data_IF_095535864746
#
_entry.id   IF_095535864746
#
_cell.length_a   1.000
_cell.length_b   1.000
_cell.length_c   1.000
_cell.angle_alpha   90.00
_cell.angle_beta   90.00
_cell.angle_gamma   90.00
#
_symmetry.space_group_name_H-M   'P 1'
#
loop_
_entity.id
_entity.type
_entity.pdbx_description
1 polymer ?
#
# COMPACT_ATOMS: atom_id res chain seq x y z
N UNK A 1 3.40 -23.50 16.09
CA UNK A 1 3.55 -22.61 14.47
C UNK A 1 1.83 -22.18 13.85
N UNK A 2 1.96 -21.25 13.49
CA UNK A 2 0.72 -20.64 12.52
C UNK A 2 1.09 -21.03 11.25
N UNK A 3 0.37 -21.52 10.40
CA UNK A 3 -0.31 -21.84 9.37
C UNK A 3 -0.65 -20.80 8.74
N UNK A 4 0.21 -20.92 7.27
CA UNK A 4 -0.06 -19.74 6.10
C UNK A 4 -0.29 -20.93 4.84
N UNK A 5 -1.19 -20.59 3.98
CA UNK A 5 -0.91 -21.01 2.63
C UNK A 5 -1.16 -19.21 1.95
N UNK A 6 -0.24 -19.75 0.68
CA UNK A 6 -0.64 -19.16 -0.51
C UNK A 6 -1.48 -19.09 -1.62
N UNK A 7 -2.27 -18.08 -2.16
CA UNK A 7 -3.00 -18.07 -3.05
C UNK A 7 -2.75 -16.91 -3.97
N UNK A 8 -2.63 -16.83 -5.32
CA UNK A 8 -2.09 -15.92 -6.38
C UNK A 8 -0.93 -15.64 -6.38
N UNK A 9 -0.22 -15.15 -7.59
CA UNK A 9 1.31 -15.20 -7.94
C UNK A 9 1.36 -14.16 -8.82
N UNK A 10 0.15 -13.41 -9.49
CA UNK A 10 0.47 -12.64 -10.48
C UNK A 10 1.22 -11.61 -10.00
N UNK A 11 1.15 -11.06 -8.98
CA UNK A 11 2.05 -10.09 -8.65
C UNK A 11 3.25 -10.02 -7.89
N UNK A 12 4.26 -9.58 -8.22
CA UNK A 12 5.29 -10.07 -7.62
C UNK A 12 6.05 -9.33 -6.45
N UNK A 13 5.58 -8.93 -6.01
CA UNK A 13 5.47 -8.18 -4.46
C UNK A 13 5.08 -9.51 -3.31
N UNK A 14 4.29 -10.58 -3.74
CA UNK A 14 3.74 -11.62 -2.87
C UNK A 14 5.09 -12.87 -2.03
N UNK A 15 5.75 -12.24 -3.53
CA UNK A 15 7.43 -13.42 -3.21
C UNK A 15 8.07 -12.76 -2.18
N UNK A 16 8.14 -11.01 -2.16
CA UNK A 16 8.69 -10.72 -0.83
C UNK A 16 7.79 -11.74 0.83
N UNK A 17 6.77 -11.38 0.61
CA UNK A 17 6.07 -11.65 1.92
C UNK A 17 6.40 -13.57 1.64
N UNK A 18 6.21 -14.24 0.90
CA UNK A 18 7.16 -15.71 0.68
C UNK A 18 8.32 -15.96 1.16
N UNK A 19 8.83 -14.89 0.96
CA UNK A 19 10.14 -15.28 1.81
C UNK A 19 10.46 -15.13 3.43
N UNK A 20 9.79 -13.78 3.49
CA UNK A 20 9.77 -13.65 4.99
C UNK A 20 9.07 -15.00 5.60
N UNK A 21 7.80 -15.40 5.36
CA UNK A 21 7.46 -16.71 5.48
C UNK A 21 8.01 -18.08 6.06
N UNK A 22 8.84 -17.92 5.00
CA UNK A 22 10.07 -19.12 4.78
C UNK A 22 11.21 -19.03 6.01
N UNK A 23 11.40 -17.46 5.94
CA UNK A 23 12.59 -17.37 7.09
C UNK A 23 11.82 -16.93 8.52
N UNK A 24 10.98 -17.36 8.93
CA UNK A 24 10.10 -16.93 10.30
C UNK A 24 10.07 -18.31 11.25
N UNK A 25 10.89 -18.06 12.54
CA UNK A 25 10.97 -19.60 13.15
C UNK A 25 9.50 -20.14 13.46
N UNK A 26 8.07 -18.88 13.54
CA UNK A 26 6.95 -19.39 14.06
C UNK A 26 6.22 -19.67 12.89
N UNK A 27 6.44 -19.64 11.94
CA UNK A 27 5.29 -20.03 10.85
C UNK A 27 5.42 -21.53 9.75
N UNK A 28 4.46 -21.66 9.34
CA UNK A 28 4.53 -22.71 8.58
C UNK A 28 3.95 -22.77 7.42
N UNK A 29 4.67 -22.40 6.06
CA UNK A 29 4.03 -22.44 4.88
C UNK A 29 3.41 -24.11 4.44
N UNK A 30 2.04 -23.96 4.44
CA UNK A 30 1.13 -25.19 4.40
C UNK A 30 0.65 -25.38 3.05
N UNK A 31 0.73 -24.88 1.98
CA UNK A 31 -0.08 -24.80 0.36
C UNK A 31 0.79 -23.65 -0.12
N UNK A 32 0.35 -23.50 -1.76
CA UNK A 32 0.30 -23.15 -2.75
C UNK A 32 -0.71 -22.57 -3.79
N UNK A 33 -1.34 -22.15 -3.90
CA UNK A 33 -2.50 -22.07 -4.97
C UNK A 33 -2.11 -21.10 -6.08
N UNK A 34 -2.19 -21.53 -6.98
CA UNK A 34 -2.18 -20.82 -8.69
C UNK A 34 -3.22 -20.87 -9.51
N UNK A 35 -4.02 -20.51 -9.88
CA UNK A 35 -4.91 -20.39 -10.94
C UNK A 35 -4.19 -20.38 -12.54
N UNK A 36 -3.61 -20.85 -13.16
CA UNK A 36 -3.12 -20.75 -15.10
C UNK A 36 -2.39 -19.40 -14.99
N UNK A 37 -2.79 -18.22 -14.66
CA UNK A 37 -2.11 -17.17 -14.89
C UNK A 37 -0.50 -17.00 -14.53
N UNK A 38 -0.82 -17.40 -13.28
CA UNK A 38 0.34 -17.23 -12.33
C UNK A 38 1.47 -18.81 -12.50
N UNK A 39 0.99 -19.92 -13.05
CA UNK A 39 1.81 -20.76 -13.07
C UNK A 39 3.52 -20.35 -13.73
N UNK A 40 3.23 -19.42 -14.81
CA UNK A 40 4.80 -19.69 -15.45
C UNK A 40 5.35 -18.59 -14.01
N UNK A 41 5.07 -17.76 -13.72
CA UNK A 41 5.98 -16.83 -12.41
C UNK A 41 6.19 -18.40 -11.35
N UNK A 42 5.72 -19.31 -11.22
CA UNK A 42 5.98 -19.85 -9.98
C UNK A 42 6.93 -20.71 -10.43
N UNK A 43 7.07 -21.19 -11.88
CA UNK A 43 7.83 -22.23 -11.78
C UNK A 43 9.22 -21.33 -12.35
N UNK A 44 9.42 -20.35 -13.21
CA UNK A 44 10.83 -19.67 -12.91
C UNK A 44 11.16 -19.23 -11.80
N UNK A 45 10.36 -19.60 -10.69
CA UNK A 45 10.78 -19.68 -8.93
C UNK A 45 11.30 -21.19 -8.42
N UNK A 46 10.81 -22.14 -9.52
CA UNK A 46 11.15 -23.65 -9.52
C UNK A 46 9.68 -23.98 -8.27
N UNK A 47 9.23 -23.24 -8.13
CA UNK A 47 7.91 -23.32 -7.01
C UNK A 47 6.98 -24.67 -7.94
N UNK A 48 6.11 -25.39 -6.76
CA UNK A 48 4.77 -26.20 -7.84
C UNK A 48 3.79 -25.73 -6.76
N UNK A 49 2.28 -25.47 -7.43
CA UNK A 49 1.47 -25.11 -6.34
C UNK A 49 1.06 -26.84 -6.21
N UNK A 50 0.68 -26.53 -5.00
CA UNK A 50 -0.19 -27.94 -4.19
C UNK A 50 -2.02 -28.05 -4.40
N UNK A 51 -2.01 -26.77 -4.83
CA UNK A 51 -3.41 -26.52 -5.31
C UNK A 51 -3.90 -25.34 -6.15
N UNK A 52 -4.77 -26.27 -7.39
CA UNK A 52 -4.84 -25.31 -8.67
C UNK A 52 -6.58 -24.23 -8.80
N UNK A 53 -7.13 -24.68 -7.77
CA UNK A 53 -8.44 -24.13 -7.32
C UNK A 53 -8.75 -23.07 -6.14
N UNK A 54 -8.72 -21.95 -5.92
CA UNK A 54 -8.65 -21.50 -4.51
C UNK A 54 -9.96 -22.21 -3.76
N UNK A 55 -11.13 -22.86 -4.13
CA UNK A 55 -12.03 -23.18 -3.85
C UNK A 55 -11.65 -24.06 -3.02
N UNK A 56 -10.69 -25.02 -4.07
CA UNK A 56 -10.50 -26.21 -3.31
C UNK A 56 -9.21 -26.27 -2.17
N UNK A 57 -8.06 -25.16 -2.02
CA UNK A 57 -7.74 -24.64 -1.51
C UNK A 57 -7.76 -24.21 -0.23
N UNK A 58 -9.38 -23.56 0.21
CA UNK A 58 -10.47 -23.45 1.38
C UNK A 58 -11.34 -24.46 2.02
N UNK A 59 -11.22 -25.28 1.03
CA UNK A 59 -11.68 -26.91 1.41
C UNK A 59 -11.09 -27.66 2.00
N UNK A 60 -9.47 -27.90 1.71
CA UNK A 60 -9.05 -28.37 2.01
C UNK A 60 -8.45 -27.61 4.20
N UNK A 61 -8.24 -26.33 3.91
CA UNK A 61 -8.62 -25.61 5.02
C UNK A 61 -7.35 -25.88 6.27
N UNK A 62 -6.65 -26.34 5.79
CA UNK A 62 -5.16 -27.03 6.50
C UNK A 62 -4.49 -25.61 7.20
N UNK A 63 -4.78 -24.57 7.30
CA UNK A 63 -4.67 -23.37 7.04
C UNK A 63 -5.12 -22.48 7.99
N UNK A 64 -4.41 -21.40 8.58
CA UNK A 64 -5.13 -20.63 9.85
C UNK A 64 -4.90 -19.07 8.88
N UNK A 65 -3.76 -18.93 8.25
CA UNK A 65 -4.05 -17.36 7.35
C UNK A 65 -3.78 -18.20 5.61
N UNK A 66 -4.23 -17.08 5.02
CA UNK A 66 -4.14 -16.96 3.57
C UNK A 66 -3.50 -16.11 3.04
N UNK A 67 -1.79 -15.67 2.45
CA UNK A 67 -1.49 -14.73 2.22
C UNK A 67 -2.22 -14.66 0.56
N UNK A 68 -2.47 -13.35 -0.02
CA UNK A 68 -3.36 -13.14 -1.60
C UNK A 68 -2.47 -12.06 -2.90
N UNK A 69 -2.03 -12.90 -3.46
CA UNK A 69 -1.28 -11.79 -4.16
C UNK A 69 -1.61 -11.97 -5.79
N UNK A 70 -2.90 -12.39 -6.29
CA UNK A 70 -3.43 -12.46 -7.20
C UNK A 70 -4.02 -10.65 -7.79
N UNK A 71 -3.71 -10.77 -9.14
CA UNK A 71 -4.63 -9.40 -9.84
C UNK A 71 -5.15 -8.53 -8.71
N UNK A 72 -5.33 -7.57 -8.42
CA UNK A 72 -6.14 -6.21 -7.35
C UNK A 72 -7.63 -6.70 -7.66
N UNK A 73 -8.50 -7.06 -9.03
CA UNK A 73 -9.58 -6.91 -9.23
C UNK A 73 -10.38 -8.50 -9.09
N UNK A 74 -8.80 -9.37 -8.00
CA UNK A 74 -9.57 -10.75 -7.56
C UNK A 74 -9.41 -10.74 -6.32
N UNK A 75 -8.68 -10.10 -5.35
CA UNK A 75 -8.10 -10.18 -4.07
C UNK A 75 -9.50 -9.71 -3.16
N UNK A 76 -10.46 -9.29 -3.57
CA UNK A 76 -11.78 -9.07 -3.12
C UNK A 76 -12.48 -9.51 -2.22
N UNK A 77 -12.86 -10.51 -3.52
CA UNK A 77 -13.95 -11.51 -3.45
C UNK A 77 -12.72 -13.11 -2.72
N UNK A 78 -11.55 -12.84 -3.15
CA UNK A 78 -10.63 -13.87 -2.57
C UNK A 78 -10.58 -13.79 -0.95
N UNK A 79 -10.26 -12.69 -0.46
CA UNK A 79 -10.30 -11.97 1.28
C UNK A 79 -12.09 -12.63 1.65
N UNK A 80 -13.02 -12.24 1.10
CA UNK A 80 -14.30 -12.46 1.46
C UNK A 80 -14.54 -13.71 1.91
N UNK A 81 -14.39 -14.60 0.70
CA UNK A 81 -14.17 -15.76 0.53
C UNK A 81 -13.40 -16.84 2.02
N UNK A 82 -12.37 -16.14 1.96
CA UNK A 82 -11.29 -16.53 3.12
C UNK A 82 -11.97 -16.70 4.40
N UNK A 83 -12.43 -15.37 4.18
CA UNK A 83 -13.32 -15.19 5.84
C UNK A 83 -14.55 -15.34 6.40
N UNK A 84 -15.04 -15.70 5.51
CA UNK A 84 -15.93 -16.65 5.55
C UNK A 84 -15.69 -18.13 5.50
N UNK A 85 -14.42 -18.50 5.67
CA UNK A 85 -14.10 -19.62 5.88
C UNK A 85 -13.69 -20.02 7.38
N UNK A 86 -13.70 -18.66 7.79
CA UNK A 86 -12.67 -18.38 9.41
C UNK A 86 -10.99 -18.64 8.90
N UNK A 87 -10.92 -17.66 8.09
CA UNK A 87 -9.02 -17.55 7.99
C UNK A 87 -8.96 -15.81 8.09
N UNK A 88 -7.83 -16.33 8.40
CA UNK A 88 -6.85 -14.76 8.38
C UNK A 88 -6.49 -14.39 7.43
N UNK A 89 -6.77 -13.08 6.69
CA UNK A 89 -6.31 -12.91 5.55
C UNK A 89 -4.69 -11.72 5.86
N UNK A 90 -4.02 -12.19 5.10
CA UNK A 90 -2.89 -11.27 4.23
C UNK A 90 -2.44 -11.06 2.87
N UNK A 91 -2.72 -9.97 2.51
CA UNK A 91 -3.00 -9.20 1.38
C UNK A 91 -1.52 -8.58 1.15
N UNK A 92 -1.00 -8.23 -0.76
CA UNK A 92 -0.24 -7.89 -1.22
C UNK A 92 -1.40 -6.40 -1.29
N UNK A 93 -0.76 -5.65 -1.52
CA UNK A 93 -1.65 -4.12 -1.59
C UNK A 93 -2.13 -4.03 -3.19
N UNK A 94 -2.91 -2.92 -3.67
CA UNK A 94 -4.56 -3.08 -2.76
C UNK A 94 -5.11 -4.66 -2.56
N UNK A 95 -6.05 -4.11 -1.16
CA UNK A 95 -7.23 -5.22 -0.61
C UNK A 95 -7.73 -5.70 -1.56
N UNK A 96 -8.85 -4.78 -2.41
CA UNK A 96 -10.00 -4.69 -3.20
C UNK A 96 -9.80 -3.71 -4.62
N UNK A 97 -10.77 -3.80 -5.16
CA UNK A 97 -11.20 -2.48 -6.23
C UNK A 97 -12.39 -2.15 -5.86
N UNK A 98 -13.02 -2.56 -4.51
CA UNK A 98 -14.47 -2.13 -5.06
C UNK A 98 -15.08 -1.60 -3.63
N UNK A 99 -15.59 -0.46 -2.89
CA UNK A 99 -15.94 -0.40 -1.89
C UNK A 99 -17.39 -1.23 -1.50
N UNK A 100 -18.14 -2.09 -1.91
CA UNK A 100 -18.63 -2.63 -1.85
C UNK A 100 -18.07 -4.28 -1.16
N UNK A 101 -17.17 -4.65 -1.77
CA UNK A 101 -15.99 -5.75 -1.35
C UNK A 101 -15.63 -5.53 0.15
N UNK A 102 -15.04 -4.08 0.01
CA UNK A 102 -14.37 -3.54 1.43
C UNK A 102 -15.40 -3.36 2.86
N UNK A 103 -16.96 -3.38 2.23
CA UNK A 103 -17.84 -3.40 3.29
C UNK A 103 -17.98 -4.47 3.91
N UNK A 104 -17.93 -5.60 2.80
CA UNK A 104 -18.46 -6.53 3.22
C UNK A 104 -17.37 -7.47 4.17
N UNK A 105 -16.09 -6.78 3.50
CA UNK A 105 -14.49 -7.51 4.34
C UNK A 105 -14.26 -7.01 5.93
N UNK A 106 -14.82 -5.76 5.85
CA UNK A 106 -14.80 -5.07 7.14
C UNK A 106 -16.15 -5.40 7.90
N UNK A 107 -17.54 -6.12 7.61
CA UNK A 107 -18.77 -6.52 8.53
C UNK A 107 -18.08 -7.63 8.98
N UNK A 108 -17.30 -9.07 8.16
CA UNK A 108 -17.12 -10.47 8.09
C UNK A 108 -16.04 -10.26 9.53
N UNK A 109 -15.03 -9.27 9.08
CA UNK A 109 -13.89 -9.03 10.13
C UNK A 109 -14.47 -8.30 11.62
N UNK A 110 -15.31 -8.00 11.53
CA UNK A 110 -16.19 -6.87 13.40
C UNK A 110 -16.77 -8.42 13.72
N UNK A 111 -17.37 -9.08 12.80
CA UNK A 111 -18.34 -10.47 13.23
C UNK A 111 -17.50 -11.16 13.29
N UNK A 112 -16.51 -11.62 12.62
CA UNK A 112 -15.96 -13.01 13.62
C UNK A 112 -14.66 -12.36 14.32
N UNK A 113 -13.93 -11.33 14.54
CA UNK A 113 -12.67 -11.42 14.78
C UNK A 113 -11.68 -11.86 14.03
N UNK A 114 -11.65 -12.16 12.89
CA UNK A 114 -10.67 -12.46 11.89
C UNK A 114 -9.83 -11.61 11.38
N UNK A 115 -8.50 -11.04 11.43
CA UNK A 115 -7.86 -9.77 10.89
C UNK A 115 -7.31 -10.20 9.32
N UNK A 116 -7.07 -9.34 9.28
CA UNK A 116 -6.51 -8.70 7.71
C UNK A 116 -5.60 -7.67 8.08
N UNK A 117 -4.94 -8.09 6.96
CA UNK A 117 -3.32 -7.60 6.84
C UNK A 117 -2.74 -7.02 5.40
N UNK A 118 -2.32 -5.77 5.12
CA UNK A 118 -1.48 -5.72 3.69
C UNK A 118 -0.31 -5.62 4.11
N UNK A 119 0.27 -5.54 2.20
CA UNK A 119 1.80 -5.77 2.39
C UNK A 119 2.20 -3.80 2.31
N UNK A 120 2.42 -2.90 3.67
CA UNK A 120 2.06 -1.61 3.61
C UNK A 120 3.43 -1.69 3.81
N UNK A 121 4.47 -1.40 3.27
CA UNK A 121 6.26 -1.79 3.74
C UNK A 121 6.75 -0.27 3.97
N UNK A 122 6.39 0.96 3.94
CA UNK A 122 7.17 1.79 3.94
C UNK A 122 7.17 2.84 5.18
N UNK A 123 6.30 2.16 6.29
CA UNK A 123 6.58 2.33 7.49
C UNK A 123 7.49 1.43 8.35
N UNK A 124 8.61 0.14 6.88
CA UNK A 124 9.30 0.06 8.09
C UNK A 124 10.35 0.16 7.34
N UNK A 125 10.58 1.31 6.31
CA UNK A 125 12.20 2.08 5.53
C UNK A 125 12.78 2.99 6.51
N UNK A 126 13.76 2.84 6.85
CA UNK A 126 14.91 3.79 7.61
C UNK A 126 14.42 5.39 7.69
N UNK A 127 14.51 5.76 5.93
CA UNK A 127 13.91 7.30 6.32
C UNK A 127 12.70 7.84 6.48
N UNK A 128 11.74 7.13 6.57
CA UNK A 128 10.20 7.36 6.93
C UNK A 128 10.47 7.02 8.13
N UNK A 129 10.97 6.16 8.90
CA UNK A 129 11.66 6.13 10.55
C UNK A 129 12.05 7.86 10.81
N UNK A 130 12.98 7.85 10.51
CA UNK A 130 13.52 9.26 10.46
C UNK A 130 13.23 10.32 10.18
N UNK A 131 12.15 10.44 9.47
CA UNK A 131 11.16 11.63 9.11
C UNK A 131 9.91 11.75 10.29
N UNK A 132 9.56 10.38 10.47
CA UNK A 132 8.40 10.46 11.59
C UNK A 132 9.21 11.38 12.54
N UNK A 133 10.52 10.74 13.37
CA UNK A 133 11.17 10.67 14.27
C UNK A 133 11.34 12.57 14.24
N UNK A 134 12.11 13.38 12.70
CA UNK A 134 11.63 14.66 12.73
C UNK A 134 10.68 15.54 13.10
N UNK A 135 8.98 14.71 12.34
CA UNK A 135 7.86 15.23 12.30
C UNK A 135 7.30 15.26 14.30
N UNK A 136 7.84 14.54 15.02
CA UNK A 136 7.19 14.12 16.38
C UNK A 136 7.84 15.30 17.00
N UNK A 137 9.25 15.35 16.99
CA UNK A 137 10.03 15.94 18.05
C UNK A 137 9.89 17.49 17.81
N UNK A 138 8.80 17.94 17.46
CA UNK A 138 8.55 19.22 17.25
C UNK A 138 9.52 20.34 16.78
N UNK A 139 11.06 19.84 15.82
CA UNK A 139 11.65 20.50 15.51
C UNK A 139 11.30 21.34 14.28
N UNK A 140 10.49 21.14 13.46
CA UNK A 140 9.99 22.10 12.27
C UNK A 140 8.56 22.60 12.97
N UNK A 141 8.01 22.37 13.95
CA UNK A 141 6.98 22.83 14.45
C UNK A 141 5.42 22.53 14.05
N UNK A 142 4.68 22.45 14.00
CA UNK A 142 3.45 22.18 13.70
C UNK A 142 2.96 22.16 12.00
N UNK A 143 2.96 20.73 11.89
CA UNK A 143 2.86 20.56 10.58
C UNK A 143 1.65 21.08 9.70
N UNK A 144 1.50 21.94 8.38
CA UNK A 144 0.78 22.24 8.24
C UNK A 144 0.53 22.01 6.65
N UNK A 145 1.06 21.96 5.72
CA UNK A 145 1.56 21.15 4.28
C UNK A 145 2.53 19.70 4.20
N UNK A 146 1.66 19.15 3.99
CA UNK A 146 2.54 17.39 3.72
C UNK A 146 2.29 17.14 1.89
N UNK A 147 3.65 17.20 1.08
CA UNK A 147 3.77 17.16 -0.05
C UNK A 147 4.36 16.01 -0.60
N UNK A 148 3.59 14.84 -1.31
CA UNK A 148 3.95 13.66 -1.48
C UNK A 148 3.93 13.25 -3.59
N UNK A 149 5.32 12.49 -4.05
CA UNK A 149 5.29 12.16 -5.11
C UNK A 149 5.53 10.70 -5.03
N UNK A 150 4.88 10.19 -5.65
CA UNK A 150 4.99 8.89 -6.16
C UNK A 150 4.84 8.27 -7.60
N UNK A 151 6.20 8.23 -7.87
CA UNK A 151 6.30 8.65 -9.72
C UNK A 151 6.66 6.46 -9.97
N UNK A 152 5.35 5.83 -10.54
CA UNK A 152 6.46 4.27 -10.79
C UNK A 152 6.82 4.67 -12.16
N UNK A 153 7.22 3.39 -12.93
CA UNK A 153 7.61 3.15 -14.17
C UNK A 153 7.03 2.30 -14.91
N UNK A 154 6.00 2.34 -15.74
CA UNK A 154 4.99 1.94 -16.34
C UNK A 154 5.33 0.40 -16.67
N UNK A 155 6.45 0.18 -17.07
CA UNK A 155 7.39 -0.50 -17.89
C UNK A 155 6.70 -1.94 -18.79
N UNK A 156 6.11 -1.07 -19.95
CA UNK A 156 4.99 -1.75 -20.67
C UNK A 156 5.59 -2.82 -21.84
N UNK A 157 5.14 -3.90 -21.76
CA UNK A 157 5.67 -5.13 -22.05
C UNK A 157 6.10 -6.03 -21.10
N UNK A 158 6.87 -5.62 -19.99
CA UNK A 158 7.17 -6.01 -19.22
C UNK A 158 6.23 -6.34 -17.56
N UNK A 159 5.44 -5.51 -17.51
CA UNK A 159 4.16 -5.72 -16.46
C UNK A 159 3.27 -6.73 -17.29
N UNK A 160 2.35 -7.51 -16.00
CA UNK A 160 1.75 -8.92 -16.88
C UNK A 160 0.85 -7.90 -16.95
N UNK A 161 -0.25 -8.88 -18.48
CA UNK A 161 -1.13 -7.96 -19.08
C UNK A 161 -2.42 -8.02 -18.58
N UNK A 162 -2.39 -8.68 -17.12
CA UNK A 162 -3.75 -8.21 -16.47
C UNK A 162 -3.65 -6.99 -15.96
N UNK A 163 -2.76 -5.70 -15.66
CA UNK A 163 -2.57 -4.68 -15.31
C UNK A 163 -3.58 -3.93 -15.99
N UNK A 164 -3.65 -3.86 -17.22
CA UNK A 164 -4.26 -3.42 -18.32
C UNK A 164 -5.24 -3.96 -19.09
N UNK A 165 -6.36 -4.82 -18.11
CA UNK A 165 -7.41 -5.40 -18.69
C UNK A 165 -8.57 -4.79 -17.56
N UNK A 166 -9.46 -4.78 -18.31
CA UNK A 166 -10.53 -3.72 -18.00
C UNK A 166 -11.41 -4.65 -16.59
N UNK A 167 -11.09 -3.74 -15.34
CA UNK A 167 -11.57 -4.44 -14.33
C UNK A 167 -9.92 -4.85 -12.96
N UNK A 168 -9.48 -5.43 -13.38
CA UNK A 168 -8.37 -5.84 -12.97
C UNK A 168 -7.00 -5.20 -12.25
N UNK A 169 -6.88 -3.83 -12.44
CA UNK A 169 -6.26 -2.80 -11.88
C UNK A 169 -7.08 -1.92 -10.65
N UNK A 170 -7.69 -1.73 -10.93
CA UNK A 170 -9.09 -0.90 -9.72
C UNK A 170 -8.10 0.35 -9.78
N UNK A 171 -7.30 1.00 -10.17
CA UNK A 171 -7.27 2.41 -10.59
C UNK A 171 -5.47 2.88 -10.05
N UNK A 172 -5.28 3.86 -10.43
CA UNK A 172 -3.58 4.35 -9.80
C UNK A 172 -3.65 4.68 -8.41
N UNK A 173 -4.80 5.57 -7.91
CA UNK A 173 -4.34 6.23 -6.52
C UNK A 173 -4.90 4.95 -5.74
N UNK A 174 -5.80 4.23 -5.87
CA UNK A 174 -6.18 2.72 -5.02
C UNK A 174 -4.58 1.65 -5.14
N UNK A 175 -4.02 1.62 -6.30
CA UNK A 175 -2.87 1.05 -6.29
C UNK A 175 -1.25 2.00 -5.53
N UNK A 176 -1.55 3.11 -6.14
CA UNK A 176 -0.03 3.45 -5.25
C UNK A 176 -0.27 4.49 -4.10
N UNK A 177 -1.73 5.72 -4.72
CA UNK A 177 -1.14 6.54 -3.49
C UNK A 177 -1.74 6.16 -1.93
N UNK A 178 -2.33 4.35 -1.79
CA UNK A 178 -2.51 3.32 -0.67
C UNK A 178 -1.46 4.18 0.15
N UNK A 179 -0.16 3.83 0.10
CA UNK A 179 0.69 3.60 0.88
C UNK A 179 0.78 5.55 1.53
N UNK A 180 0.24 6.25 0.78
CA UNK A 180 0.21 7.81 1.44
C UNK A 180 -0.67 8.17 2.68
N UNK A 181 -1.92 7.81 2.10
CA UNK A 181 -3.09 7.48 2.90
C UNK A 181 -2.79 6.68 4.11
N UNK A 182 -2.06 5.76 4.35
CA UNK A 182 -2.01 4.82 5.11
C UNK A 182 -0.54 5.44 6.32
N UNK A 183 0.66 6.02 5.76
CA UNK A 183 1.82 6.40 6.16
C UNK A 183 1.58 7.91 6.74
N UNK A 184 0.95 8.55 6.15
CA UNK A 184 0.63 9.98 6.09
C UNK A 184 -0.04 10.62 8.10
N UNK A 185 -0.83 9.89 8.34
CA UNK A 185 -1.28 9.41 9.87
C UNK A 185 -0.19 8.87 10.52
N UNK A 186 0.15 8.02 10.22
CA UNK A 186 1.63 7.41 11.53
C UNK A 186 2.72 8.65 11.40
N UNK A 187 3.06 8.96 9.96
CA UNK A 187 4.12 10.22 9.70
C UNK A 187 3.86 11.31 11.01
N UNK A 188 2.50 11.89 10.80
CA UNK A 188 2.42 13.49 11.23
C UNK A 188 1.71 13.47 12.96
N UNK A 189 1.13 12.14 13.01
CA UNK A 189 0.20 11.75 14.12
C UNK A 189 -1.10 12.31 14.19
N UNK A 190 -2.05 13.00 13.02
CA UNK A 190 -2.62 13.35 12.25
C UNK A 190 -3.55 12.59 11.44
N UNK A 191 -5.12 12.56 11.60
CA UNK A 191 -5.81 11.46 10.31
C UNK A 191 -6.21 12.59 9.46
N UNK A 192 -6.26 12.19 8.40
CA UNK A 192 -6.76 12.74 6.99
C UNK A 192 -8.48 13.11 7.75
N UNK A 193 -9.13 14.17 7.17
CA UNK A 193 -10.25 14.63 7.91
C UNK A 193 -11.21 15.20 6.56
N UNK A 194 -10.52 15.09 5.37
CA UNK A 194 -11.46 15.53 4.08
C UNK A 194 -10.38 15.01 3.31
N UNK A 195 -11.15 15.19 1.88
CA UNK A 195 -10.97 15.20 0.38
C UNK A 195 -11.25 16.19 -0.70
N UNK A 196 -10.64 16.84 -0.88
CA UNK A 196 -10.86 18.34 -1.45
C UNK A 196 -11.25 18.21 -3.36
N UNK A 197 -10.21 17.36 -3.17
CA UNK A 197 -9.88 17.62 -4.92
C UNK A 197 -9.38 15.84 -5.11
N UNK A 198 -9.61 14.84 -6.29
CA UNK A 198 -9.03 14.09 -6.93
C UNK A 198 -9.22 14.15 -8.40
N UNK A 199 -8.15 13.61 -9.31
CA UNK A 199 -8.59 13.67 -10.50
C UNK A 199 -7.30 12.30 -10.77
N UNK A 200 -7.95 12.12 -11.98
CA UNK A 200 -7.01 10.67 -12.83
C UNK A 200 -7.18 10.71 -14.61
N UNK A 201 -6.08 10.27 -15.05
CA UNK A 201 -5.85 10.59 -16.48
C UNK A 201 -4.98 9.96 -16.47
N UNK A 202 -4.65 9.39 -18.82
CA UNK A 202 -4.03 8.81 -18.95
C UNK A 202 -3.09 9.73 -19.69
N UNK A 203 -2.04 9.57 -19.83
CA UNK A 203 -0.30 9.71 -20.11
C UNK A 203 0.48 9.22 -21.25
N UNK A 204 0.72 7.80 -20.54
CA UNK A 204 1.53 7.64 -21.30
C UNK A 204 0.96 5.72 -21.57
N UNK A 205 0.29 5.66 -21.04
CA UNK A 205 -1.03 4.06 -21.60
C UNK A 205 -2.60 4.88 -22.56
N UNK A 206 -2.32 5.96 -23.19
CA UNK A 206 -3.36 6.53 -23.79
C UNK A 206 -4.10 5.16 -24.93
N UNK A 207 -3.68 4.71 -25.57
CA UNK A 207 -4.15 3.45 -25.58
C UNK A 207 -5.04 2.35 -24.92
N UNK A 208 -4.64 2.60 -23.86
CA UNK A 208 -6.22 1.83 -23.01
C UNK A 208 -6.64 3.09 -21.92
N UNK A 209 -7.79 3.36 -22.54
CA UNK A 209 -8.35 4.09 -21.93
C UNK A 209 -8.91 4.33 -20.46
N UNK A 210 -9.43 3.04 -19.99
CA UNK A 210 -9.96 2.34 -18.93
C UNK A 210 -8.59 2.42 -17.71
N UNK A 211 -7.46 2.78 -18.44
CA UNK A 211 -6.15 2.60 -17.15
C UNK A 211 -5.85 3.67 -16.91
N UNK A 212 -6.04 4.81 -16.38
CA UNK A 212 -5.32 6.39 -15.93
C UNK A 212 -4.07 6.10 -15.34
N UNK A 213 -2.98 6.35 -16.04
CA UNK A 213 -1.75 6.09 -15.40
C UNK A 213 -1.06 7.50 -14.52
N UNK A 214 -1.88 8.13 -14.45
CA UNK A 214 -1.91 9.36 -13.68
C UNK A 214 -2.61 9.47 -12.65
N UNK A 215 -2.79 9.82 -11.26
CA UNK A 215 -3.84 10.76 -10.36
C UNK A 215 -2.91 11.77 -9.41
N UNK A 216 -3.93 13.00 -9.33
CA UNK A 216 -3.31 14.02 -8.19
C UNK A 216 -4.60 14.03 -7.61
N UNK A 217 -4.19 13.92 -6.12
CA UNK A 217 -5.34 14.61 -4.85
C UNK A 217 -4.82 15.57 -4.10
N UNK A 218 -5.70 16.46 -3.41
CA UNK A 218 -6.02 17.19 -2.21
C UNK A 218 -6.64 16.92 -1.23
N UNK A 219 -5.77 16.86 0.10
CA UNK A 219 -6.96 16.40 1.25
C UNK A 219 -6.27 17.30 2.71
N UNK A 220 -7.20 17.26 3.41
CA UNK A 220 -7.24 17.88 4.76
C UNK A 220 -6.90 17.35 5.72
N UNK A 221 -5.88 17.43 6.65
CA UNK A 221 -5.85 16.69 7.71
C UNK A 221 -6.61 17.41 8.91
N UNK A 222 -6.35 16.75 10.18
CA UNK A 222 -7.36 17.21 11.15
C UNK A 222 -6.62 18.60 11.94
N UNK A 223 -5.70 18.84 11.59
CA UNK A 223 -5.53 20.07 12.26
C UNK A 223 -6.00 21.09 11.08
N UNK A 224 -6.15 21.22 10.04
CA UNK A 224 -6.82 21.78 9.12
C UNK A 224 -5.54 22.20 8.01
N UNK A 225 -4.45 21.63 8.17
CA UNK A 225 -3.11 21.40 7.51
C UNK A 225 -3.57 21.08 5.90
N UNK A 226 -2.89 21.04 4.65
CA UNK A 226 -3.36 20.52 3.72
C UNK A 226 -2.28 19.50 3.32
N UNK A 227 -2.51 18.08 2.62
CA UNK A 227 -2.14 17.06 1.83
C UNK A 227 -2.07 17.63 0.22
N UNK A 228 -0.76 17.74 -0.67
CA UNK A 228 -0.90 17.18 -2.37
C UNK A 228 -0.22 16.52 -2.77
N UNK A 229 -1.08 15.66 -3.12
CA UNK A 229 -0.48 13.88 -3.64
C UNK A 229 -0.18 13.95 -5.37
N UNK A 230 0.84 13.76 -5.74
CA UNK A 230 0.55 13.31 -7.17
C UNK A 230 1.42 11.70 -7.15
N UNK A 231 0.82 10.96 -7.72
CA UNK A 231 0.86 9.76 -8.56
C UNK A 231 1.31 9.07 -10.15
N UNK A 232 1.93 8.53 -10.56
CA UNK A 232 1.75 8.18 -11.86
C UNK A 232 2.44 7.19 -12.22
N UNK A 233 2.04 6.46 -13.71
CA UNK A 233 3.34 5.44 -13.92
C UNK A 233 4.33 6.26 -14.92
N UNK A 234 4.36 7.45 -14.97
CA UNK A 234 5.23 8.68 -15.53
C UNK A 234 6.80 8.34 -15.27
N UNK A 235 7.48 7.59 -14.08
CA UNK A 235 8.97 7.67 -14.34
C UNK A 235 9.54 6.78 -15.19
N UNK A 236 10.84 6.91 -15.52
CA UNK A 236 11.55 6.10 -16.92
C UNK A 236 11.54 5.12 -16.83
N UNK A 237 11.01 4.31 -17.64
CA UNK A 237 11.47 2.86 -17.75
C UNK A 237 12.55 2.77 -17.37
N UNK A 238 13.90 3.11 -18.29
CA UNK A 238 14.94 2.40 -18.12
C UNK A 238 15.47 3.11 -16.55
N UNK A 239 15.08 3.88 -15.62
CA UNK A 239 16.15 4.03 -14.49
C UNK A 239 15.11 2.92 -13.79
N UNK A 240 13.94 2.33 -13.62
CA UNK A 240 13.05 1.73 -12.96
C UNK A 240 12.71 2.60 -11.64
N UNK A 241 12.94 2.13 -10.52
CA UNK A 241 12.83 2.67 -9.24
C UNK A 241 13.93 3.15 -8.69
N UNK A 242 15.12 3.66 -9.30
CA UNK A 242 16.30 4.07 -8.70
C UNK A 242 16.35 5.52 -8.96
N UNK A 243 15.24 6.32 -9.23
CA UNK A 243 15.39 7.48 -9.06
C UNK A 243 15.17 7.97 -7.91
N UNK A 244 15.94 8.85 -7.34
CA UNK A 244 16.27 9.77 -6.02
C UNK A 244 14.34 10.40 -5.67
N UNK A 245 13.53 10.59 -6.69
CA UNK A 245 12.45 11.38 -6.67
C UNK A 245 11.34 9.79 -6.34
N UNK A 246 11.99 8.71 -6.03
CA UNK A 246 10.68 7.41 -5.59
C UNK A 246 10.11 7.88 -4.60
N UNK A 247 9.08 7.53 -4.09
CA UNK A 247 8.52 8.15 -3.25
C UNK A 247 9.00 9.32 -2.12
N UNK A 248 9.14 10.31 -2.90
CA UNK A 248 9.20 11.60 -2.16
C UNK A 248 8.74 12.65 -1.38
N UNK A 249 8.54 12.43 -0.26
CA UNK A 249 8.05 13.57 1.20
C UNK A 249 8.64 14.65 1.50
N UNK A 250 7.51 15.81 1.35
CA UNK A 250 7.94 16.77 1.93
C UNK A 250 7.06 17.13 3.13
N UNK A 251 7.67 17.80 4.36
CA UNK A 251 6.89 18.28 5.44
C UNK A 251 7.48 19.88 5.57
N UNK A 252 6.08 20.64 5.47
CA UNK A 252 6.14 22.07 5.95
C UNK A 252 5.79 22.08 7.46
N UNK A 253 6.15 22.82 8.55
CA UNK A 253 5.96 23.57 10.01
C UNK A 253 5.71 24.90 9.85
N UNK A 254 5.66 25.11 10.88
CA UNK A 254 5.39 26.66 11.38
C UNK A 254 6.80 27.03 11.44
N UNK A 255 8.09 26.10 11.72
CA UNK A 255 9.53 26.74 11.85
C UNK A 255 10.51 25.88 11.36
N UNK A 256 9.94 25.38 10.29
CA UNK A 256 10.73 24.10 9.35
C UNK A 256 10.40 23.40 8.44
N UNK A 257 11.12 22.89 7.87
CA UNK A 257 11.03 21.58 6.81
C UNK A 257 11.75 20.35 6.91
N UNK A 258 11.06 19.56 6.39
CA UNK A 258 11.47 18.63 6.56
C UNK A 258 11.59 16.95 5.19
N UNK A 259 12.36 17.06 4.54
CA UNK A 259 11.94 16.13 3.01
C UNK A 259 13.02 14.66 2.74
N UNK A 260 12.51 13.57 2.46
CA UNK A 260 13.27 12.48 2.49
C UNK A 260 12.66 12.03 1.09
N UNK A 261 13.36 10.65 0.29
CA UNK A 261 12.54 10.09 -0.29
C UNK A 261 13.27 8.46 -0.22
N UNK A 262 12.46 7.54 -0.85
CA UNK A 262 12.67 6.20 -1.21
C UNK A 262 14.50 5.62 -1.22
N UNK A 263 14.85 6.53 -1.74
CA UNK A 263 16.71 6.11 -2.42
C UNK A 263 17.27 7.74 -1.77
N UNK A 264 16.62 8.35 -1.02
CA UNK A 264 17.78 9.82 -0.01
C UNK A 264 18.51 8.75 1.06
N UNK A 265 19.60 9.50 0.79
CA UNK A 265 21.05 8.92 1.96
C UNK A 265 20.32 9.88 3.55
N UNK A 266 19.26 10.29 3.60
CA UNK A 266 18.44 10.40 4.73
C UNK A 266 17.22 11.70 4.74
N UNK A 267 17.02 12.14 6.14
CA UNK A 267 15.96 13.30 5.70
C UNK A 267 16.56 14.41 6.10
N UNK A 268 16.76 15.08 4.58
CA UNK A 268 16.83 16.53 4.88
C UNK A 268 16.33 17.30 5.64
N UNK A 269 16.57 18.13 6.37
CA UNK A 269 15.95 18.95 7.47
C UNK A 269 16.45 20.66 7.90
N UNK A 270 15.66 21.77 7.43
CA UNK A 270 16.13 23.05 7.30
C UNK A 270 14.97 23.66 8.37
N UNK A 271 15.78 24.15 9.49
CA UNK A 271 14.62 24.87 10.02
C UNK A 271 15.00 26.40 11.19
N UNK A 272 14.40 27.11 12.05
CA UNK A 272 15.48 28.50 12.51
C UNK A 272 16.36 28.23 13.00
N UNK A 273 16.94 27.11 13.25
CA UNK A 273 18.13 26.76 14.40
C UNK A 273 19.56 27.02 14.00
N UNK A 274 19.63 26.74 12.63
CA UNK A 274 20.66 26.54 11.94
C UNK A 274 20.62 27.20 10.07
N UNK A 275 21.81 27.60 9.97
CA UNK A 275 21.64 28.75 8.85
C UNK A 275 21.86 27.81 7.28
N UNK A 276 22.20 26.60 7.59
CA UNK A 276 21.96 25.27 6.47
C UNK A 276 21.10 23.95 6.65
N UNK A 277 20.65 23.43 5.73
CA UNK A 277 20.06 22.83 5.88
C UNK A 277 20.94 21.25 6.67
N UNK A 278 20.26 20.72 7.45
CA UNK A 278 20.89 19.44 8.06
C UNK A 278 20.45 17.68 7.81
N UNK A 279 21.42 17.07 7.44
CA UNK A 279 21.08 15.86 6.84
C UNK A 279 21.05 14.94 8.25
N UNK A 280 19.47 14.33 8.53
CA UNK A 280 19.76 13.45 9.44
C UNK A 280 19.72 11.97 8.59
N UNK A 281 20.75 10.91 9.37
CA UNK A 281 20.23 9.65 8.85
C UNK A 281 19.65 8.72 8.99
N UNK A 282 18.93 7.97 8.12
CA UNK A 282 18.05 7.04 8.28
C UNK A 282 17.96 6.42 9.50
N UNK A 283 17.07 5.97 9.54
CA UNK A 283 16.79 4.95 11.04
C UNK A 283 16.87 3.49 10.74
N UNK A 284 17.11 2.54 11.75
CA UNK A 284 17.52 1.24 11.49
C UNK A 284 15.81 0.79 10.65
N UNK A 285 15.66 -0.24 10.04
CA UNK A 285 14.16 -0.56 9.82
C UNK A 285 13.99 -1.19 10.45
N UNK A 286 12.57 -1.33 10.76
CA UNK A 286 11.55 -1.95 11.72
C UNK A 286 11.76 -3.73 11.77
N UNK A 287 12.36 -3.95 12.90
CA UNK A 287 12.21 -5.93 12.61
C UNK A 287 10.80 -6.25 12.25
N UNK A 288 10.99 -6.88 11.25
CA UNK A 288 9.64 -8.06 10.71
C UNK A 288 8.89 -7.63 10.52
N UNK A 289 8.73 -6.29 10.35
CA UNK A 289 7.95 -5.09 9.47
C UNK A 289 6.58 -5.12 9.34
N UNK A 290 5.59 -5.46 8.37
CA UNK A 290 4.27 -5.87 8.37
C UNK A 290 3.69 -7.12 8.74
N UNK A 291 4.62 -7.86 8.34
CA UNK A 291 4.22 -9.35 8.83
C UNK A 291 4.02 -9.48 10.07
N UNK A 292 4.77 -8.99 11.20
CA UNK A 292 5.06 -9.03 12.18
C UNK A 292 3.77 -8.23 13.09
N UNK A 293 3.39 -6.78 12.48
CA UNK A 293 2.55 -6.29 12.80
C UNK A 293 1.27 -7.13 12.26
N UNK A 294 1.25 -7.63 11.46
CA UNK A 294 -0.12 -8.30 10.93
C UNK A 294 -0.45 -9.88 12.42
N UNK A 295 0.90 -10.69 12.56
CA UNK A 295 1.21 -11.74 13.47
C UNK A 295 0.53 -11.63 14.99
N UNK A 296 1.27 -10.05 15.65
CA UNK A 296 0.92 -9.49 16.65
C UNK A 296 -0.68 -8.83 17.04
N UNK A 297 -1.17 -8.46 15.82
CA UNK A 297 -2.91 -8.45 15.61
C UNK A 297 -4.12 -9.60 15.34
N UNK A 298 -2.95 -10.47 14.96
CA UNK A 298 -4.07 -12.06 15.17
C UNK A 298 -3.38 -12.46 16.51
N UNK A 299 -2.57 -12.52 16.88
CA UNK A 299 -2.48 -12.91 18.50
C UNK A 299 -2.92 -11.87 19.63
N UNK A 300 -4.24 -10.74 19.28
CA UNK A 300 -4.62 -9.98 19.93
C UNK A 300 -3.89 -8.99 20.36
N UNK A 301 -2.44 -8.70 20.30
CA UNK A 301 -1.49 -8.07 21.22
C UNK A 301 -0.95 -6.77 19.84
N UNK A 302 -1.56 -6.09 19.40
CA UNK A 302 -0.98 -5.34 18.14
C UNK A 302 0.31 -4.32 18.71
N UNK A 303 1.27 -4.32 17.87
CA UNK A 303 1.97 -3.43 18.54
C UNK A 303 2.24 -1.78 18.50
N UNK A 304 2.66 -1.19 19.12
CA UNK A 304 2.24 0.11 20.06
C UNK A 304 2.15 1.02 18.30
N UNK A 305 3.04 0.88 17.18
CA UNK A 305 3.05 1.39 16.41
C UNK A 305 3.08 0.70 15.19
N UNK A 306 2.49 -0.67 14.89
CA UNK A 306 2.31 -1.43 13.81
C UNK A 306 0.89 -1.00 13.61
N UNK A 307 0.57 -1.44 12.28
CA UNK A 307 -0.53 -1.60 11.38
C UNK A 307 -1.75 -2.71 11.92
N UNK A 308 -2.94 -2.59 11.86
CA UNK A 308 -3.81 -3.43 12.44
C UNK A 308 -4.83 -3.10 11.22
N UNK A 309 -5.63 -4.69 11.49
CA UNK A 309 -7.07 -4.63 10.30
C UNK A 309 -7.57 -3.31 10.73
N UNK A 310 -7.88 -2.42 11.61
CA UNK A 310 -8.45 -1.07 11.55
C UNK A 310 -8.04 -0.61 10.48
N UNK A 311 -6.53 -0.18 10.68
CA UNK A 311 -5.61 0.86 10.06
C UNK A 311 -5.44 0.16 8.52
N UNK A 312 -5.72 -0.96 8.51
CA UNK A 312 -5.69 -1.80 6.65
C UNK A 312 -7.05 -0.83 5.92
N UNK A 313 -8.13 -1.41 6.60
CA UNK A 313 -9.25 -1.01 6.51
C UNK A 313 -9.55 0.29 5.79
N UNK A 314 -9.15 1.34 6.81
CA UNK A 314 -9.29 3.01 6.60
C UNK A 314 -8.44 3.17 5.55
N UNK A 315 -7.44 2.45 5.43
CA UNK A 315 -6.03 2.97 4.32
C UNK A 315 -7.11 2.74 3.13
N UNK A 316 -7.58 1.26 2.50
CA UNK A 316 -8.21 0.76 1.52
C UNK A 316 -9.42 1.70 1.33
N UNK A 317 -10.21 2.11 2.88
CA UNK A 317 -11.40 2.92 2.34
C UNK A 317 -11.25 4.21 1.82
N UNK A 318 -10.55 5.33 2.65
CA UNK A 318 -9.70 6.41 1.75
C UNK A 318 -9.11 5.75 0.59
N UNK A 319 -8.07 5.27 0.51
CA UNK A 319 -8.09 5.16 -1.28
C UNK A 319 -8.80 5.03 -2.16
N UNK A 320 -10.24 4.24 -1.90
CA UNK A 320 -10.97 3.52 -3.02
C UNK A 320 -12.14 4.90 -2.90
N UNK A 321 -12.27 5.63 -1.95
CA UNK A 321 -13.23 7.03 -2.25
C UNK A 321 -12.36 8.01 -2.56
N UNK A 322 -10.88 8.10 -2.72
CA UNK A 322 -10.10 9.20 -3.49
C UNK A 322 -10.29 8.43 -5.31
N UNK A 323 -9.81 7.28 -5.53
CA UNK A 323 -10.14 7.12 -6.75
C UNK A 323 -11.56 7.08 -7.42
N UNK A 324 -12.68 6.79 -6.53
CA UNK A 324 -13.87 7.09 -7.05
C UNK A 324 -14.39 8.34 -7.36
N UNK A 325 -13.78 9.54 -6.27
CA UNK A 325 -14.09 10.83 -6.77
C UNK A 325 -13.31 11.16 -7.56
N UNK A 326 -12.07 10.52 -8.13
CA UNK A 326 -11.35 11.06 -9.60
C UNK A 326 -11.65 10.74 -10.44
N UNK A 327 -12.38 9.68 -10.79
CA UNK A 327 -13.04 9.18 -12.03
C UNK A 327 -14.31 10.16 -11.81
N UNK A 328 -15.12 10.62 -11.17
CA UNK A 328 -15.96 11.55 -11.58
C UNK A 328 -15.58 12.81 -12.37
N UNK A 329 -16.37 12.99 -13.36
CA UNK A 329 -16.26 14.27 -14.35
C UNK A 329 -16.41 15.32 -13.96
N UNK A 330 -15.65 16.13 -14.00
CA UNK A 330 -15.81 17.32 -13.24
C UNK A 330 -15.84 18.51 -14.35
N UNK A 331 -17.02 19.00 -15.08
CA UNK A 331 -16.93 19.91 -16.15
C UNK A 331 -15.94 21.20 -15.29
N UNK A 332 -14.78 21.70 -15.99
CA UNK A 332 -14.29 23.04 -15.58
C UNK A 332 -15.40 23.83 -15.55
N UNK A 333 -15.76 25.13 -14.59
CA UNK A 333 -16.55 25.86 -14.46
C UNK A 333 -16.08 26.96 -15.97
N UNK A 334 -16.67 27.14 -16.61
CA UNK A 334 -15.87 29.00 -17.63
C UNK A 334 -15.16 29.78 -16.70
N UNK A 335 -14.40 29.83 -16.88
CA UNK A 335 -13.22 30.66 -16.53
C UNK A 335 -14.40 32.05 -17.10
N UNK A 336 -15.01 32.68 -16.17
CA UNK A 336 -15.75 34.08 -17.24
C UNK A 336 -14.44 35.41 -16.83
#
# INVERSE_FOLDING_TARGET
MHKIAFAGFRHIHIFDLYRRVLDHPSLELTALCEENAGLSLLAEKGLQPTHTRFEALLADGNFDTVALGDCYGNRGRQAIAALRAGKHVIADKPLCTSLDELSEIADLTRATGLRVGLMLDLRDHGNWIALRAVALSGRIGEIQTVSFGAQHPLLRGKRPSWYFEPGLHGGTINDIAIHAVDFIPWLTGMTIAGVHAARTWNAKAADVPHFHDCGQLMLTLSNGGGVLGDVSYLAPDGCGYATEAYWRVTLHGTSGTAETSHNAKGVLVADDSSPAPELVPGAPPRPGGYLEDFLSDVAGNPRAEGVTTASHLEASRLALEIERLAGTPRLPSPIL
#
